data_IF_846131912373
#
_entry.id   IF_846131912373
#
_cell.length_a   1.000
_cell.length_b   1.000
_cell.length_c   1.000
_cell.angle_alpha   90.00
_cell.angle_beta   90.00
_cell.angle_gamma   90.00
#
_symmetry.space_group_name_H-M   'P 1'
#
loop_
_entity.id
_entity.type
_entity.pdbx_description
1 polymer ?
#
# COMPACT_ATOMS: atom_id res chain seq x y z
N UNK A 1 -16.95 -3.62 23.13
CA UNK A 1 -17.47 -3.32 21.70
C UNK A 1 -15.80 -2.63 21.27
N UNK A 2 -15.18 -2.69 20.23
CA UNK A 2 -14.49 -2.46 19.89
C UNK A 2 -13.44 -1.17 20.06
N UNK A 3 -12.60 -0.73 21.13
CA UNK A 3 -11.77 0.55 20.70
C UNK A 3 -11.05 0.67 19.84
N UNK A 4 -10.87 2.26 18.88
CA UNK A 4 -10.66 2.56 17.86
C UNK A 4 -9.74 3.98 18.31
N UNK A 5 -8.53 3.53 17.42
CA UNK A 5 -7.70 4.63 17.25
C UNK A 5 -7.75 5.55 16.14
N UNK A 6 -8.73 6.68 15.64
CA UNK A 6 -8.22 7.28 14.80
C UNK A 6 -7.06 7.75 14.66
N UNK A 7 -6.33 7.81 13.48
CA UNK A 7 -5.33 8.42 13.52
C UNK A 7 -5.56 9.88 12.01
N UNK A 8 -5.73 10.48 12.07
CA UNK A 8 -5.93 11.95 10.77
C UNK A 8 -4.28 12.18 9.90
N UNK A 9 -4.20 12.18 8.78
CA UNK A 9 -3.31 12.80 8.09
C UNK A 9 -3.35 13.33 7.21
N UNK A 10 -4.94 14.54 6.90
CA UNK A 10 -5.55 14.96 6.01
C UNK A 10 -6.00 14.43 5.13
N UNK A 11 -5.43 14.40 3.48
CA UNK A 11 -5.69 14.26 2.33
C UNK A 11 -6.88 14.57 1.84
N UNK A 12 -7.75 14.81 1.06
CA UNK A 12 -8.79 14.90 0.05
C UNK A 12 -10.07 14.97 0.87
N UNK A 13 -10.20 13.83 1.47
CA UNK A 13 -10.98 13.81 2.09
C UNK A 13 -11.43 14.74 3.67
N UNK A 14 -9.99 15.32 4.17
CA UNK A 14 -10.35 16.49 4.94
C UNK A 14 -9.72 18.01 4.77
N UNK A 15 -10.04 17.50 3.20
CA UNK A 15 -9.90 19.23 2.56
C UNK A 15 -11.66 20.51 2.74
N UNK A 16 -10.74 21.43 2.64
CA UNK A 16 -11.99 22.65 2.73
C UNK A 16 -11.73 23.17 0.78
N UNK A 17 -12.64 23.87 0.69
CA UNK A 17 -12.33 25.08 -0.11
C UNK A 17 -11.41 25.91 0.14
N UNK A 18 -10.28 26.59 -0.61
CA UNK A 18 -9.56 28.03 -0.19
C UNK A 18 -9.60 28.67 -1.26
N UNK A 19 -8.97 30.25 -1.73
CA UNK A 19 -8.59 30.63 -3.14
C UNK A 19 -7.90 30.03 -3.74
N UNK A 20 -6.91 29.03 -3.28
CA UNK A 20 -6.18 28.48 -3.69
C UNK A 20 -6.47 27.30 -4.28
N UNK A 21 -7.48 26.66 -4.18
CA UNK A 21 -7.73 25.57 -4.26
C UNK A 21 -8.28 24.65 -2.82
N UNK A 22 -7.96 23.60 -2.87
CA UNK A 22 -8.80 22.54 -1.97
C UNK A 22 -6.92 22.70 -1.12
N UNK A 23 -7.59 22.26 0.31
CA UNK A 23 -6.68 22.20 1.88
C UNK A 23 -7.12 21.59 2.48
N UNK A 24 -6.36 20.57 3.14
CA UNK A 24 -6.67 19.87 4.21
C UNK A 24 -6.54 20.20 5.77
N UNK A 25 -7.71 20.82 5.82
CA UNK A 25 -8.25 21.47 7.13
C UNK A 25 -9.06 21.20 8.73
N UNK A 26 -10.10 20.12 8.02
CA UNK A 26 -10.87 19.08 8.62
C UNK A 26 -9.78 18.00 9.88
N UNK A 27 -10.12 18.34 11.26
CA UNK A 27 -9.36 17.95 12.23
C UNK A 27 -10.32 16.41 12.53
N UNK A 28 -9.84 15.37 13.14
CA UNK A 28 -10.48 14.32 13.56
C UNK A 28 -11.76 14.28 14.35
N UNK A 29 -12.35 15.47 15.03
CA UNK A 29 -13.39 15.79 15.25
C UNK A 29 -14.40 16.54 14.15
N UNK A 30 -13.48 17.17 13.52
CA UNK A 30 -14.78 17.88 12.54
C UNK A 30 -15.21 16.38 11.49
N UNK A 31 -14.17 15.31 11.24
CA UNK A 31 -14.23 14.47 10.54
C UNK A 31 -15.34 12.81 10.50
N UNK A 32 -15.38 13.39 12.08
CA UNK A 32 -16.10 12.75 12.89
C UNK A 32 -17.53 12.77 12.92
N UNK A 33 -18.50 14.45 12.83
CA UNK A 33 -19.38 15.12 13.11
C UNK A 33 -20.36 13.91 10.93
N UNK A 34 -19.39 13.53 10.34
CA UNK A 34 -20.12 13.12 9.09
C UNK A 34 -19.96 11.35 9.42
N UNK A 35 -19.43 11.20 10.43
CA UNK A 35 -19.80 9.55 10.93
C UNK A 35 -20.85 9.06 11.18
N UNK A 36 -21.58 7.65 10.45
CA UNK A 36 -22.98 7.21 11.06
C UNK A 36 -22.81 6.71 12.24
N UNK A 37 -21.79 6.13 12.92
CA UNK A 37 -21.25 5.15 14.08
C UNK A 37 -21.06 5.78 15.16
N UNK A 38 -22.03 6.82 15.59
CA UNK A 38 -22.06 7.73 16.49
C UNK A 38 -22.06 7.18 18.39
N UNK A 39 -22.20 5.83 18.06
CA UNK A 39 -21.98 4.78 19.55
C UNK A 39 -20.75 3.93 19.45
N UNK A 40 -19.87 4.37 18.35
CA UNK A 40 -18.35 3.64 18.15
C UNK A 40 -17.67 4.27 19.41
N UNK A 41 -16.77 3.36 19.86
CA UNK A 41 -15.98 3.94 20.84
C UNK A 41 -13.83 4.54 20.35
N UNK A 42 -14.38 5.56 20.05
CA UNK A 42 -13.43 6.52 19.17
C UNK A 42 -12.46 7.76 19.43
N UNK A 43 -11.17 7.09 19.81
CA UNK A 43 -10.70 8.00 20.41
C UNK A 43 -9.75 9.06 18.89
N UNK A 44 -9.18 9.94 18.88
CA UNK A 44 -8.90 11.04 18.00
C UNK A 44 -7.36 11.30 17.90
N UNK A 45 -6.33 10.60 16.95
CA UNK A 45 -4.62 11.19 16.82
C UNK A 45 -4.70 12.31 15.88
N UNK A 46 -4.88 13.58 15.72
CA UNK A 46 -4.59 14.12 14.98
C UNK A 46 -2.94 14.02 14.64
N UNK A 47 -2.50 13.30 13.38
CA UNK A 47 -1.04 13.54 13.25
C UNK A 47 -0.50 14.25 12.51
N UNK A 48 -1.03 14.39 11.51
CA UNK A 48 -0.63 15.40 10.43
C UNK A 48 -1.85 16.01 9.55
N UNK A 49 -1.45 17.23 8.75
CA UNK A 49 -2.39 17.59 7.94
C UNK A 49 -1.94 18.01 6.41
N UNK A 50 -1.68 16.63 5.74
CA UNK A 50 -0.83 16.69 4.61
C UNK A 50 -1.12 16.29 3.28
N UNK A 51 -0.82 16.52 2.01
CA UNK A 51 -1.06 15.79 1.01
C UNK A 51 -0.17 14.54 0.85
N UNK A 52 -1.02 13.37 0.21
CA UNK A 52 -0.35 12.11 0.45
C UNK A 52 0.70 12.55 -0.61
N UNK A 53 0.51 12.69 -1.57
CA UNK A 53 1.68 13.15 -2.71
C UNK A 53 3.07 13.55 -2.16
N UNK A 54 3.15 14.05 -0.57
CA UNK A 54 4.18 14.62 -0.06
C UNK A 54 4.66 14.08 1.43
N UNK A 55 3.72 12.67 1.23
CA UNK A 55 4.20 12.09 2.51
C UNK A 55 5.60 10.94 2.70
N UNK A 56 5.83 10.90 3.30
CA UNK A 56 7.59 10.14 3.29
C UNK A 56 7.50 9.00 4.13
N UNK A 57 8.82 8.15 3.61
CA UNK A 57 8.94 7.05 5.02
C UNK A 57 9.23 6.95 5.81
N UNK A 58 9.62 8.24 6.14
CA UNK A 58 10.01 8.53 7.73
C UNK A 58 8.31 8.72 8.30
N UNK A 59 7.31 9.78 7.94
CA UNK A 59 5.82 9.43 7.96
C UNK A 59 5.22 8.60 8.47
N UNK A 60 5.39 7.28 7.09
CA UNK A 60 5.03 6.41 7.68
C UNK A 60 5.62 5.42 9.00
N UNK A 61 6.77 5.66 8.83
CA UNK A 61 7.56 5.03 10.10
C UNK A 61 6.45 5.46 11.57
N UNK A 62 6.30 6.71 11.82
CA UNK A 62 5.82 7.31 12.40
C UNK A 62 4.49 7.36 12.84
N UNK A 63 3.61 6.53 11.71
CA UNK A 63 2.65 6.23 11.66
C UNK A 63 2.51 4.68 12.47
N UNK A 64 3.26 3.98 12.49
CA UNK A 64 3.64 2.80 12.49
C UNK A 64 4.29 2.65 14.39
N UNK A 65 5.10 3.36 14.39
CA UNK A 65 5.54 3.72 15.59
C UNK A 65 4.13 4.01 16.76
N UNK A 66 3.07 4.86 16.32
CA UNK A 66 2.12 5.49 16.74
C UNK A 66 1.01 3.97 16.99
N UNK A 67 0.88 3.44 16.45
CA UNK A 67 0.10 1.77 15.90
C UNK A 67 0.66 0.87 16.98
N UNK A 68 1.89 0.85 16.91
CA UNK A 68 2.42 -0.36 17.82
C UNK A 68 2.31 0.53 19.35
N UNK A 69 2.90 1.45 19.56
CA UNK A 69 2.60 2.00 20.66
C UNK A 69 1.01 2.04 21.53
N UNK A 70 0.53 2.22 20.85
CA UNK A 70 -1.14 1.96 21.30
C UNK A 70 -1.79 0.99 20.99
N UNK A 71 -1.13 -0.17 20.47
CA UNK A 71 -1.65 -1.89 20.48
C UNK A 71 -2.17 -2.53 21.66
N UNK A 72 -2.09 -1.88 22.66
CA UNK A 72 -2.28 -2.86 24.03
C UNK A 72 -3.87 -2.00 24.10
N UNK A 73 -3.66 -0.61 23.94
CA UNK A 73 -5.19 0.27 24.34
C UNK A 73 -6.27 0.15 23.49
N UNK A 74 -5.99 -0.40 22.04
CA UNK A 74 -6.91 -0.25 21.36
C UNK A 74 -7.13 -1.78 20.14
N UNK A 75 -8.14 -1.98 20.09
CA UNK A 75 -8.33 -3.07 19.19
C UNK A 75 -8.37 -2.66 17.50
N UNK A 76 -8.37 -1.55 17.28
CA UNK A 76 -8.63 -1.58 16.28
C UNK A 76 -7.79 0.27 15.63
N UNK A 77 -7.19 0.18 14.20
CA UNK A 77 -6.62 1.51 13.96
C UNK A 77 -7.22 1.83 12.47
N UNK A 78 -8.31 3.42 12.79
CA UNK A 78 -8.45 3.81 11.51
C UNK A 78 -7.79 4.88 10.74
N UNK A 79 -7.12 5.05 9.79
CA UNK A 79 -6.31 5.93 8.97
C UNK A 79 -6.83 7.04 7.99
N UNK A 80 -7.09 8.23 8.07
CA UNK A 80 -7.48 9.13 6.83
C UNK A 80 -6.20 9.47 6.17
N UNK A 81 -7.19 9.45 5.27
CA UNK A 81 -5.38 9.52 3.97
C UNK A 81 -5.94 10.43 2.97
N UNK A 82 -4.78 10.60 2.04
CA UNK A 82 -4.98 10.99 0.58
C UNK A 82 -4.38 10.06 -0.04
N UNK A 83 -5.51 9.57 -1.55
CA UNK A 83 -5.54 8.96 -2.08
C UNK A 83 -4.11 8.42 -3.00
N UNK A 84 -3.47 9.28 -3.27
CA UNK A 84 -2.52 9.23 -4.34
C UNK A 84 -1.11 8.47 -3.80
N UNK A 85 -1.02 8.47 -2.01
CA UNK A 85 -0.05 7.47 -1.67
C UNK A 85 -0.67 6.39 -0.58
N UNK A 86 -1.54 6.44 -0.86
CA UNK A 86 -2.59 5.15 0.32
C UNK A 86 -2.54 4.28 -0.08
N UNK A 87 -2.41 2.99 -1.06
CA UNK A 87 -2.13 2.20 -1.46
C UNK A 87 -0.10 2.10 -1.05
N UNK A 88 0.68 2.63 -0.90
CA UNK A 88 2.22 2.56 -0.51
C UNK A 88 1.98 2.49 0.51
N UNK A 89 1.19 3.51 1.54
CA UNK A 89 1.47 3.75 3.47
C UNK A 89 0.46 2.25 3.99
N UNK A 90 -0.24 1.55 3.05
CA UNK A 90 -0.98 0.29 3.74
C UNK A 90 0.27 -0.64 3.34
N UNK A 91 0.91 -0.74 2.04
CA UNK A 91 1.74 -1.68 1.90
C UNK A 91 2.96 -1.28 3.30
N UNK A 92 3.25 0.10 3.22
CA UNK A 92 4.43 -0.04 4.43
C UNK A 92 4.21 -0.49 5.78
N UNK A 93 2.71 0.13 6.14
CA UNK A 93 2.21 0.14 7.45
C UNK A 93 2.04 -1.85 7.53
N UNK A 94 1.63 -2.65 6.43
CA UNK A 94 1.67 -4.13 6.42
C UNK A 94 3.15 -4.85 6.94
N UNK A 95 4.24 -4.35 6.07
CA UNK A 95 5.71 -4.61 6.01
C UNK A 95 6.08 -4.23 7.22
N UNK A 96 5.79 -3.21 7.94
CA UNK A 96 6.69 -2.73 8.88
C UNK A 96 6.32 -3.89 10.54
N UNK A 97 4.50 -3.83 10.03
CA UNK A 97 3.86 -4.17 11.31
C UNK A 97 4.14 -5.96 10.85
N UNK A 98 4.43 -6.83 10.76
CA UNK A 98 4.22 -8.63 10.59
C UNK A 98 4.00 -9.09 11.57
N UNK A 99 3.08 -9.83 11.27
CA UNK A 99 2.07 -10.43 12.45
C UNK A 99 1.48 -9.67 12.80
N UNK A 100 1.14 -8.70 13.09
CA UNK A 100 0.17 -7.47 13.78
C UNK A 100 -1.24 -7.75 13.49
N UNK A 101 -1.94 -8.49 14.21
CA UNK A 101 -3.32 -9.48 14.95
C UNK A 101 -4.35 -8.50 14.58
N UNK A 102 -4.36 -6.81 14.57
CA UNK A 102 -5.46 -5.93 14.94
C UNK A 102 -5.54 -5.71 13.54
N UNK A 103 -7.23 -4.40 13.44
CA UNK A 103 -7.27 -3.67 12.22
C UNK A 103 -6.38 -2.69 12.43
N UNK A 104 -6.12 -2.70 10.51
CA UNK A 104 -5.17 -0.71 10.05
C UNK A 104 -6.28 -0.65 9.13
N UNK A 105 -6.88 0.09 9.31
CA UNK A 105 -7.93 0.56 8.45
C UNK A 105 -7.93 1.46 7.50
N UNK A 106 -7.43 2.04 6.24
CA UNK A 106 -6.86 3.10 5.77
C UNK A 106 -8.02 3.53 4.66
N UNK A 107 -8.41 4.59 5.14
CA UNK A 107 -9.42 5.32 4.04
C UNK A 107 -9.73 6.86 3.67
N UNK A 108 -10.22 6.92 2.83
CA UNK A 108 -9.88 8.21 2.12
C UNK A 108 -11.11 8.79 0.99
N UNK A 109 -10.61 9.66 0.42
CA UNK A 109 -11.86 9.76 -0.64
C UNK A 109 -11.16 10.48 -1.44
N UNK A 110 -12.25 10.26 -2.54
CA UNK A 110 -11.88 11.25 -4.22
C UNK A 110 -12.42 13.02 -4.33
N UNK A 111 -13.57 13.23 -3.11
CA UNK A 111 -14.03 14.04 -2.89
C UNK A 111 -13.90 14.45 -1.73
N UNK A 112 -13.86 16.12 -1.16
CA UNK A 112 -13.92 16.36 0.36
C UNK A 112 -15.30 16.07 1.06
N UNK A 113 -15.24 15.67 2.24
CA UNK A 113 -16.63 15.67 3.37
C UNK A 113 -17.64 16.50 3.36
N UNK A 114 -17.57 17.92 3.07
CA UNK A 114 -18.23 19.18 2.73
C UNK A 114 -18.98 19.10 1.52
N UNK A 115 -18.74 18.10 0.57
CA UNK A 115 -18.85 18.38 -1.11
C UNK A 115 -20.07 17.65 -0.87
N UNK A 116 -21.14 18.18 -1.86
CA UNK A 116 -22.38 17.50 -2.03
C UNK A 116 -21.98 16.08 -3.00
N UNK A 117 -22.30 14.52 -2.95
CA UNK A 117 -21.87 13.61 -3.93
C UNK A 117 -20.66 13.31 -3.30
N UNK A 118 -20.05 13.70 -2.49
CA UNK A 118 -18.57 13.05 -1.91
C UNK A 118 -18.84 11.35 -1.67
N UNK A 119 -17.53 10.53 -2.00
CA UNK A 119 -17.69 9.07 -1.47
C UNK A 119 -17.11 9.00 0.31
N UNK A 120 -16.23 9.92 0.41
CA UNK A 120 -16.01 10.29 1.98
C UNK A 120 -16.97 9.60 3.31
N UNK A 121 -17.98 10.36 3.38
CA UNK A 121 -18.70 9.65 4.13
C UNK A 121 -18.92 7.94 4.07
N UNK A 122 -19.44 7.55 2.65
CA UNK A 122 -19.68 6.29 2.79
C UNK A 122 -18.15 5.33 2.74
N UNK A 123 -17.00 6.13 2.28
CA UNK A 123 -15.65 5.27 2.59
C UNK A 123 -15.38 5.60 4.26
N UNK A 124 -15.74 6.43 4.84
CA UNK A 124 -15.37 7.02 5.91
C UNK A 124 -16.43 5.88 7.49
N UNK A 125 -17.74 5.52 7.22
CA UNK A 125 -18.60 4.51 7.86
C UNK A 125 -18.31 3.10 7.43
N UNK A 126 -18.11 2.63 5.81
CA UNK A 126 -17.08 1.42 6.08
C UNK A 126 -15.58 0.97 6.69
N UNK A 127 -15.05 2.02 7.16
CA UNK A 127 -13.85 1.63 7.41
C UNK A 127 -14.21 1.72 9.33
N UNK A 128 -15.08 2.25 9.84
CA UNK A 128 -15.70 2.36 11.30
C UNK A 128 -16.20 1.12 11.21
N UNK A 129 -17.32 0.89 10.57
CA UNK A 129 -18.31 -0.89 10.32
C UNK A 129 -17.01 -2.23 10.72
N UNK A 130 -15.81 -1.49 9.36
CA UNK A 130 -15.47 -2.84 9.57
C UNK A 130 -14.08 -2.94 10.96
N UNK A 131 -14.28 -2.01 11.52
CA UNK A 131 -13.52 -2.24 12.82
C UNK A 131 -14.04 -2.08 14.45
N UNK A 132 -15.28 -2.03 13.85
CA UNK A 132 -16.36 -2.24 15.07
C UNK A 132 -16.43 -4.16 14.65
N UNK A 133 -16.64 -4.72 13.48
CA UNK A 133 -16.89 -5.82 13.29
C UNK A 133 -15.45 -6.78 13.56
N UNK A 134 -14.31 -6.30 13.70
CA UNK A 134 -12.76 -6.72 14.07
C UNK A 134 -12.10 -7.35 12.78
N UNK A 135 -12.54 -6.91 11.34
CA UNK A 135 -11.84 -6.80 10.70
C UNK A 135 -10.12 -7.20 11.27
N UNK A 136 -9.29 -8.31 10.46
CA UNK A 136 -8.36 -8.52 11.28
C UNK A 136 -7.17 -7.76 9.82
N UNK A 137 -5.93 -7.77 10.02
CA UNK A 137 -4.98 -7.19 8.75
C UNK A 137 -5.02 -6.04 8.03
N UNK A 138 -3.87 -5.66 7.86
CA UNK A 138 -3.96 -4.46 6.55
C UNK A 138 -4.63 -4.27 5.71
N UNK A 139 -5.87 -2.91 5.36
CA UNK A 139 -6.52 -3.14 4.15
C UNK A 139 -6.76 -1.45 4.31
N UNK A 140 -7.50 -1.32 2.26
CA UNK A 140 -8.02 -0.31 2.36
C UNK A 140 -9.53 -0.29 2.43
N UNK A 141 -10.55 0.81 2.93
CA UNK A 141 -11.82 1.14 2.87
C UNK A 141 -12.02 1.75 2.24
N UNK A 142 -12.51 2.31 0.78
CA UNK A 142 -12.52 2.32 0.01
C UNK A 142 -13.90 1.93 -0.98
N UNK A 143 -14.99 2.87 -1.76
CA UNK A 143 -16.00 2.63 -2.23
C UNK A 143 -16.75 1.09 -2.10
N UNK A 144 -16.99 1.18 -1.08
CA UNK A 144 -18.15 -0.29 -0.34
C UNK A 144 -16.95 -1.52 -0.37
N UNK A 145 -15.21 -1.25 -0.61
CA UNK A 145 -14.79 -2.34 -0.74
C UNK A 145 -14.01 -2.55 0.25
N UNK A 146 -13.09 -3.91 0.77
CA UNK A 146 -12.20 -4.11 2.08
C UNK A 146 -10.88 -4.68 1.61
N UNK A 147 -10.19 -3.84 0.41
CA UNK A 147 -9.01 -4.65 -0.17
C UNK A 147 -7.60 -4.63 0.48
N UNK A 148 -7.30 -5.55 0.65
CA UNK A 148 -5.87 -5.83 1.32
C UNK A 148 -4.96 -5.34 0.72
N UNK A 149 -3.89 -4.42 1.58
CA UNK A 149 -2.89 -4.10 1.83
C UNK A 149 -1.26 -4.70 0.46
N UNK A 150 -1.58 -5.91 0.97
CA UNK A 150 -0.96 -6.55 0.15
C UNK A 150 -0.92 -6.84 -1.37
N UNK A 151 -2.58 -6.56 -1.94
CA UNK A 151 -3.08 -6.42 -3.35
C UNK A 151 -3.81 -4.97 -3.59
N UNK A 152 -4.02 -3.98 -3.01
CA UNK A 152 -4.30 -3.16 -3.36
C UNK A 152 -3.60 -2.16 -4.45
N UNK A 153 -3.96 -1.09 -5.43
CA UNK A 153 -3.03 -0.14 -5.89
C UNK A 153 -4.25 0.87 -6.45
N UNK A 154 -3.70 1.63 -6.86
CA UNK A 154 -4.35 3.14 -7.50
C UNK A 154 -4.30 2.62 -8.93
N UNK A 155 -5.38 2.64 -9.44
CA UNK A 155 -5.80 2.58 -10.82
C UNK A 155 -6.09 3.40 -11.81
N UNK A 156 -7.15 4.41 -11.26
CA UNK A 156 -7.70 5.85 -12.09
C UNK A 156 -7.36 7.07 -10.70
N UNK A 157 -7.42 8.28 -11.60
CA UNK A 157 -7.04 9.26 -11.27
C UNK A 157 -8.23 9.94 -10.26
N UNK A 158 -9.53 10.24 -10.85
CA UNK A 158 -10.47 10.92 -10.72
C UNK A 158 -11.53 9.75 -10.42
N UNK A 159 -12.00 8.10 -10.90
CA UNK A 159 -13.21 7.47 -10.42
C UNK A 159 -13.49 7.27 -8.72
N UNK A 160 -14.57 7.58 -8.44
CA UNK A 160 -14.99 6.44 -7.04
C UNK A 160 -14.56 5.08 -7.01
N UNK A 161 -14.26 4.53 -8.05
CA UNK A 161 -13.66 3.05 -7.98
C UNK A 161 -11.98 3.01 -8.21
N UNK A 162 -11.08 3.99 -7.85
CA UNK A 162 -10.23 4.40 -8.21
C UNK A 162 -9.18 3.24 -7.47
N UNK A 163 -9.58 2.22 -6.95
CA UNK A 163 -8.39 1.29 -6.12
C UNK A 163 -9.09 0.01 -6.63
N UNK A 164 -8.09 -1.17 -6.80
CA UNK A 164 -8.29 -2.38 -7.38
C UNK A 164 -7.56 -3.47 -6.58
N UNK A 165 -8.31 -4.58 -6.68
CA UNK A 165 -6.98 -5.67 -6.01
C UNK A 165 -6.30 -6.56 -7.32
N UNK A 166 -5.11 -6.04 -7.12
CA UNK A 166 -4.38 -7.36 -8.27
C UNK A 166 -4.15 -9.06 -8.29
N UNK A 167 -5.65 -9.16 -7.52
CA UNK A 167 -5.78 -10.54 -7.18
C UNK A 167 -6.90 -10.83 -7.89
N UNK A 168 -6.75 -11.34 -9.15
CA UNK A 168 -8.42 -11.05 -10.10
C UNK A 168 -9.22 -11.80 -9.48
N UNK A 169 -9.64 -13.02 -8.83
CA UNK A 169 -10.51 -13.65 -7.81
C UNK A 169 -10.85 -13.33 -6.47
N UNK A 170 -10.52 -11.98 -6.26
CA UNK A 170 -10.12 -11.43 -4.87
C UNK A 170 -11.64 -11.09 -4.27
N UNK A 171 -11.84 -11.35 -3.09
CA UNK A 171 -13.59 -11.67 -2.61
C UNK A 171 -13.48 -10.67 -1.36
N UNK A 172 -14.19 -9.42 -1.98
CA UNK A 172 -14.16 -8.12 -0.89
C UNK A 172 -14.61 -8.92 0.83
N UNK A 173 -13.57 -7.98 1.68
CA UNK A 173 -13.75 -8.36 2.88
C UNK A 173 -12.88 -9.58 3.50
N UNK A 174 -12.45 -10.48 2.49
CA UNK A 174 -11.85 -11.71 2.94
C UNK A 174 -10.44 -11.10 3.43
N UNK A 175 -10.27 -11.57 4.51
CA UNK A 175 -9.40 -11.49 5.87
C UNK A 175 -7.80 -12.52 5.39
N UNK A 176 -6.68 -11.83 5.33
CA UNK A 176 -5.34 -12.47 5.14
C UNK A 176 -4.98 -12.20 7.24
N UNK A 177 -5.39 -13.58 7.68
CA UNK A 177 -5.29 -13.56 8.87
C UNK A 177 -3.15 -13.24 8.99
N UNK A 178 -2.80 -12.27 9.65
CA UNK A 178 -1.39 -12.38 9.50
C UNK A 178 -0.86 -13.78 10.65
N UNK A 179 0.27 -13.89 10.37
CA UNK A 179 1.15 -15.00 10.53
C UNK A 179 2.34 -14.55 11.42
N UNK A 180 2.70 -15.39 12.33
CA UNK A 180 3.99 -15.45 13.44
C UNK A 180 3.64 -14.89 14.19
N UNK A 181 4.98 -13.69 14.86
CA UNK A 181 5.15 -13.15 15.92
C UNK A 181 4.94 -11.54 15.55
N UNK A 182 4.38 -10.51 16.50
CA UNK A 182 3.93 -9.56 16.13
C UNK A 182 5.57 -8.91 16.58
N UNK A 183 5.79 -7.99 15.77
CA UNK A 183 6.81 -7.10 16.00
C UNK A 183 7.00 -5.61 14.99
N UNK A 184 7.73 -4.70 15.54
CA UNK A 184 7.43 -3.43 15.25
C UNK A 184 8.88 -3.13 14.19
N UNK A 185 8.80 -3.27 12.73
CA UNK A 185 10.29 -2.62 12.04
C UNK A 185 10.25 -1.68 11.77
N UNK A 186 11.29 -0.90 12.60
CA UNK A 186 11.18 0.50 12.31
C UNK A 186 11.70 1.46 11.18
N UNK A 187 12.20 0.78 10.13
CA UNK A 187 12.64 1.29 8.76
C UNK A 187 12.97 0.28 7.50
N UNK A 188 13.09 0.33 6.47
CA UNK A 188 13.40 -0.73 5.53
C UNK A 188 15.01 -0.87 5.69
N UNK A 189 15.21 -1.90 5.41
CA UNK A 189 16.73 -2.10 5.78
C UNK A 189 17.48 -2.56 4.14
N UNK A 190 17.18 -2.08 3.21
CA UNK A 190 17.35 -2.71 1.86
C UNK A 190 17.01 -1.31 1.08
N UNK A 191 17.94 -1.06 0.45
CA UNK A 191 18.17 -0.21 -1.19
C UNK A 191 17.51 -1.09 -2.32
N UNK A 192 16.26 -0.58 -2.87
CA UNK A 192 15.73 -1.72 -3.55
C UNK A 192 15.39 -0.40 -4.95
N UNK A 193 15.90 -0.84 -6.06
CA UNK A 193 15.56 0.05 -7.24
C UNK A 193 14.22 -1.08 -7.78
N UNK A 194 13.58 -0.26 -8.59
CA UNK A 194 12.51 -0.62 -9.81
C UNK A 194 12.93 -0.44 -10.86
N UNK A 195 12.57 -1.51 -11.51
CA UNK A 195 12.99 -1.43 -12.89
C UNK A 195 11.93 -1.96 -13.83
N UNK A 196 11.51 -0.98 -14.50
CA UNK A 196 10.71 -1.23 -15.85
C UNK A 196 10.94 -2.20 -16.92
N UNK A 197 11.01 -3.12 -17.21
CA UNK A 197 11.37 -3.59 -19.16
C UNK A 197 10.79 -2.88 -19.74
N UNK A 198 11.31 -2.35 -20.90
CA UNK A 198 11.25 -1.55 -21.99
C UNK A 198 12.14 -2.29 -23.20
N UNK A 199 11.62 -2.57 -24.46
CA UNK A 199 12.67 -3.12 -25.42
C UNK A 199 13.85 -2.92 -25.93
N UNK A 200 13.87 -1.84 -25.36
CA UNK A 200 14.70 -0.65 -25.82
C UNK A 200 15.74 -0.46 -24.55
N UNK A 201 15.05 -0.60 -23.33
CA UNK A 201 16.32 -0.37 -22.25
C UNK A 201 17.49 -1.08 -22.32
N UNK A 202 18.22 -0.58 -22.26
CA UNK A 202 20.11 -1.05 -22.46
C UNK A 202 20.75 -1.69 -21.05
N UNK A 203 21.69 -2.33 -21.13
CA UNK A 203 22.54 -2.71 -20.13
C UNK A 203 23.07 -1.64 -19.10
N UNK A 204 23.72 -0.75 -19.65
CA UNK A 204 24.44 0.11 -19.31
C UNK A 204 23.13 0.89 -18.17
N UNK A 205 22.16 1.14 -18.49
CA UNK A 205 20.94 1.71 -17.92
C UNK A 205 20.36 0.76 -16.67
N UNK A 206 20.86 -1.02 -16.80
CA UNK A 206 20.62 -1.95 -15.69
C UNK A 206 22.16 -1.79 -14.93
N UNK A 207 23.06 -1.21 -15.28
CA UNK A 207 24.38 -1.50 -14.61
C UNK A 207 24.27 -0.51 -13.31
N UNK A 208 23.69 0.51 -13.26
CA UNK A 208 23.51 1.61 -12.93
C UNK A 208 22.89 1.29 -11.48
N UNK A 209 22.31 0.40 -11.04
CA UNK A 209 21.64 -0.45 -9.74
C UNK A 209 22.64 -1.37 -9.43
N UNK A 210 23.87 -1.46 -9.81
CA UNK A 210 25.06 -2.36 -9.22
C UNK A 210 25.02 -2.18 -7.29
N UNK A 211 24.65 -0.69 -6.94
CA UNK A 211 24.45 -0.24 -5.46
C UNK A 211 23.65 -0.87 -4.87
N UNK A 212 22.60 -0.98 -5.62
CA UNK A 212 20.92 -1.62 -5.10
C UNK A 212 21.33 -3.12 -4.22
N UNK A 213 20.56 -3.08 -3.00
CA UNK A 213 20.82 -4.81 -2.18
C UNK A 213 19.71 -5.58 -3.06
N UNK A 214 18.77 -5.18 -3.77
CA UNK A 214 17.51 -5.82 -4.73
C UNK A 214 17.40 -4.82 -5.61
N UNK A 215 16.77 -5.31 -6.89
CA UNK A 215 16.00 -4.65 -8.02
C UNK A 215 14.86 -5.50 -7.86
N UNK A 216 13.85 -4.43 -7.92
CA UNK A 216 12.33 -5.58 -8.57
C UNK A 216 11.90 -5.05 -10.35
N UNK A 217 12.09 -6.12 -10.71
CA UNK A 217 11.91 -6.06 -12.27
C UNK A 217 10.53 -6.24 -12.78
N UNK A 218 10.14 -5.72 -13.49
CA UNK A 218 9.11 -5.19 -13.96
C UNK A 218 8.91 -6.26 -15.45
N UNK A 219 8.68 -7.29 -15.33
CA UNK A 219 8.97 -7.99 -16.98
C UNK A 219 7.57 -8.11 -17.91
N UNK A 220 7.96 -8.28 -19.24
CA UNK A 220 7.13 -8.41 -19.96
C UNK A 220 5.87 -9.43 -20.27
N UNK A 221 4.77 -9.54 -19.79
CA UNK A 221 3.84 -10.57 -20.02
C UNK A 221 4.32 -11.57 -18.55
N UNK A 222 4.23 -13.02 -19.14
CA UNK A 222 4.50 -13.48 -18.80
C UNK A 222 5.85 -14.00 -18.29
N UNK A 223 6.75 -13.26 -18.40
CA UNK A 223 8.23 -13.35 -17.98
C UNK A 223 9.15 -12.96 -18.96
N UNK A 224 8.77 -12.33 -20.33
CA UNK A 224 9.56 -11.71 -21.25
C UNK A 224 10.62 -10.86 -21.51
N UNK A 225 11.84 -10.67 -21.17
CA UNK A 225 12.58 -10.25 -21.69
C UNK A 225 13.78 -10.31 -22.48
N UNK A 226 14.14 -9.22 -23.42
CA UNK A 226 14.91 -9.42 -24.47
C UNK A 226 16.81 -10.11 -23.81
N UNK A 227 17.36 -10.70 -24.62
CA UNK A 227 18.44 -11.77 -24.32
C UNK A 227 19.63 -10.85 -23.25
N UNK A 228 19.96 -9.05 -24.01
CA UNK A 228 20.78 -8.69 -23.78
C UNK A 228 20.54 -8.21 -22.04
N UNK A 229 18.86 -7.72 -21.88
CA UNK A 229 18.93 -7.23 -20.67
C UNK A 229 18.61 -8.67 -19.33
N UNK A 230 18.55 -9.67 -20.08
CA UNK A 230 18.85 -10.70 -19.06
C UNK A 230 20.23 -11.23 -18.51
N UNK A 231 21.37 -10.94 -19.19
CA UNK A 231 22.64 -11.01 -19.42
C UNK A 231 23.01 -9.97 -18.19
N UNK A 232 22.39 -8.57 -18.20
CA UNK A 232 22.51 -7.61 -17.47
C UNK A 232 21.88 -7.88 -16.11
N UNK A 233 21.09 -8.79 -15.60
CA UNK A 233 20.93 -8.83 -14.27
C UNK A 233 21.46 -10.19 -13.76
N UNK A 234 21.96 -11.01 -15.01
CA UNK A 234 22.90 -11.91 -14.62
C UNK A 234 24.15 -11.08 -13.68
N UNK A 235 25.04 -10.39 -14.70
CA UNK A 235 25.90 -9.55 -14.21
C UNK A 235 25.36 -8.59 -12.57
N UNK A 236 24.41 -8.52 -12.53
CA UNK A 236 23.87 -7.77 -11.80
C UNK A 236 23.84 -8.86 -10.28
N UNK A 237 23.82 -9.96 -10.53
CA UNK A 237 23.22 -10.95 -9.69
C UNK A 237 24.75 -11.17 -8.79
N UNK A 238 25.42 -11.49 -9.87
CA UNK A 238 27.72 -11.88 -9.58
C UNK A 238 27.97 -10.62 -8.68
N UNK A 239 27.22 -9.56 -8.65
CA UNK A 239 27.47 -8.41 -7.50
C UNK A 239 26.94 -8.52 -6.18
N UNK A 240 25.89 -9.07 -6.09
CA UNK A 240 24.96 -9.62 -4.93
C UNK A 240 23.92 -9.12 -5.16
N UNK A 241 23.35 -8.57 -5.67
CA UNK A 241 22.25 -7.72 -5.90
C UNK A 241 20.90 -9.06 -6.18
N UNK A 242 20.44 -8.81 -5.51
CA UNK A 242 18.85 -9.84 -5.59
C UNK A 242 17.85 -9.18 -6.52
N UNK A 243 17.70 -10.29 -7.67
CA UNK A 243 16.65 -9.86 -8.70
C UNK A 243 15.14 -10.64 -8.68
N UNK A 244 14.56 -9.60 -8.30
CA UNK A 244 13.05 -10.17 -8.07
C UNK A 244 12.24 -9.64 -9.30
N UNK A 245 11.45 -10.45 -9.98
CA UNK A 245 10.68 -10.68 -10.84
C UNK A 245 9.08 -10.52 -10.93
N UNK A 246 8.37 -9.59 -11.72
CA UNK A 246 7.08 -9.75 -11.30
C UNK A 246 6.18 -9.16 -13.10
N UNK A 247 5.29 -9.64 -13.57
CA UNK A 247 4.78 -9.25 -14.26
C UNK A 247 4.25 -7.63 -14.67
N UNK A 248 4.07 -6.68 -15.35
CA UNK A 248 4.18 -4.90 -15.97
C UNK A 248 2.31 -5.45 -16.09
N UNK A 249 2.04 -6.49 -16.11
CA UNK A 249 0.16 -6.85 -16.19
C UNK A 249 -0.32 -7.15 -14.90
N UNK A 250 -1.09 -6.15 -14.41
CA UNK A 250 -1.92 -6.37 -13.42
C UNK A 250 -2.45 -7.39 -12.71
N UNK A 251 -2.80 -8.01 -13.66
CA UNK A 251 -3.37 -9.55 -13.46
C UNK A 251 -2.66 -10.37 -14.12
N UNK A 252 -1.91 -11.79 -12.79
CA UNK A 252 -1.13 -12.67 -13.86
C UNK A 252 0.06 -12.93 -12.86
N UNK A 253 0.62 -13.66 -13.36
CA UNK A 253 1.85 -14.27 -12.99
C UNK A 253 2.87 -14.47 -13.65
N UNK A 254 4.33 -14.32 -13.69
CA UNK A 254 5.40 -14.26 -14.19
C UNK A 254 5.80 -16.17 -14.40
N UNK A 255 5.78 -17.07 -15.15
CA UNK A 255 5.62 -18.21 -15.52
C UNK A 255 6.54 -18.48 -16.73
N UNK A 256 7.58 -19.01 -16.75
CA UNK A 256 8.17 -19.71 -17.93
C UNK A 256 7.44 -21.01 -18.79
N UNK A 257 6.31 -20.03 -19.91
CA UNK A 257 5.49 -21.20 -20.20
C UNK A 257 6.21 -21.24 -21.65
N UNK A 258 7.08 -20.29 -21.92
CA UNK A 258 7.75 -20.15 -23.43
C UNK A 258 9.29 -20.29 -23.20
N UNK A 259 10.15 -21.00 -23.91
CA UNK A 259 11.25 -21.51 -24.65
C UNK A 259 12.25 -19.69 -24.05
N UNK A 260 11.42 -18.80 -24.72
CA UNK A 260 12.02 -17.62 -24.75
C UNK A 260 11.95 -17.10 -23.29
N UNK A 261 11.47 -17.45 -22.47
CA UNK A 261 10.79 -17.21 -21.07
C UNK A 261 12.22 -18.14 -19.99
N UNK A 262 12.32 -19.10 -20.38
CA UNK A 262 13.25 -20.15 -19.53
C UNK A 262 13.89 -19.14 -18.84
N UNK A 263 14.87 -17.53 -19.10
CA UNK A 263 15.75 -17.33 -18.38
C UNK A 263 15.06 -16.38 -17.04
N UNK A 264 14.15 -16.52 -16.91
CA UNK A 264 13.16 -15.96 -15.76
C UNK A 264 13.47 -17.02 -14.63
N UNK A 265 13.57 -17.92 -14.82
CA UNK A 265 13.81 -19.12 -13.61
C UNK A 265 14.74 -18.77 -12.65
N UNK A 266 15.99 -18.03 -13.08
CA UNK A 266 17.00 -17.83 -11.99
C UNK A 266 16.48 -16.25 -11.19
N UNK A 267 15.50 -15.67 -11.60
CA UNK A 267 15.24 -14.51 -10.76
C UNK A 267 14.15 -15.31 -9.86
N UNK A 268 13.96 -14.00 -8.84
CA UNK A 268 12.65 -14.73 -7.43
C UNK A 268 11.53 -14.21 -8.18
N UNK A 269 10.58 -14.67 -8.38
CA UNK A 269 9.13 -14.34 -8.76
C UNK A 269 8.70 -14.12 -7.40
N UNK A 270 7.66 -13.11 -7.66
CA UNK A 270 6.76 -12.13 -7.13
C UNK A 270 5.24 -12.12 -7.23
N UNK A 271 4.34 -12.69 -6.81
CA UNK A 271 3.21 -12.60 -7.24
C UNK A 271 2.07 -12.74 -6.30
N UNK A 272 0.73 -12.36 -7.01
CA UNK A 272 -0.59 -11.61 -5.81
C UNK A 272 -0.33 -10.91 -5.09
N UNK A 273 0.37 -10.02 -5.33
CA UNK A 273 0.86 -8.64 -4.85
C UNK A 273 1.13 -7.30 -5.63
N UNK A 274 0.64 -5.95 -5.46
CA UNK A 274 1.13 -5.02 -5.85
C UNK A 274 2.14 -4.80 -5.95
N UNK A 275 2.43 -3.95 -7.03
CA UNK A 275 4.26 -2.81 -7.18
C UNK A 275 4.30 -2.48 -5.97
N UNK A 276 3.40 -1.29 -5.35
CA UNK A 276 3.71 -1.07 -4.03
C UNK A 276 3.93 -2.00 -2.90
N UNK A 277 2.93 -2.83 -2.52
CA UNK A 277 3.70 -3.93 -1.51
C UNK A 277 4.56 -4.56 -1.97
N UNK A 278 4.84 -5.24 -2.93
CA UNK A 278 5.82 -5.91 -3.04
C UNK A 278 7.28 -5.17 -3.18
N UNK A 279 7.33 -3.69 -3.44
CA UNK A 279 8.55 -3.12 -3.11
C UNK A 279 9.30 -3.22 -1.53
N UNK A 280 7.89 -2.91 -0.24
CA UNK A 280 8.21 -2.69 0.68
C UNK A 280 8.42 -4.30 1.25
N UNK A 281 8.41 -4.91 0.84
CA UNK A 281 8.34 -6.09 1.00
C UNK A 281 9.64 -6.26 0.98
N UNK A 282 10.07 -6.55 -0.06
CA UNK A 282 11.86 -6.28 -0.60
C UNK A 282 12.16 -5.77 0.74
N UNK A 283 12.29 -4.32 0.53
CA UNK A 283 12.80 -3.25 1.33
C UNK A 283 12.58 -3.84 2.90
N UNK A 284 11.96 -4.05 3.28
CA UNK A 284 11.97 -4.84 4.99
C UNK A 284 12.42 -6.39 4.69
N UNK A 285 12.56 -7.05 4.13
CA UNK A 285 12.89 -8.11 3.58
C UNK A 285 11.70 -9.32 4.22
N UNK A 286 10.78 -9.07 4.02
CA UNK A 286 9.70 -9.90 4.29
C UNK A 286 9.88 -10.93 3.33
N UNK A 287 9.80 -10.60 2.12
CA UNK A 287 10.14 -11.51 0.99
C UNK A 287 11.96 -11.52 0.44
#
# INVERSE_FOLDING_TARGET
MNRILMITTGGTLACTPTENGLMPTLKGVDIMEYCAHQDADIDICDFKLIDSSIMTDDDRAELAEIIWGNKDDYDAFIITHGTDSMAYTAAYLDCALPGFKKSIIITGAQLPLPQEGTDATDNLNLAVKAAMEGYVGTCLAIFHRLIPAKSATKMETEGFTAFESVVKDYIDGQREIPQGEEKLMEKPVRKVGLIYITPNLDAETIGHYADCDAVLVLVLGAGGMPKHQEAAFDALKEKGVKVYIKSQCIYGKVEAIYEAHSGVNKFIPVVDTSIDWAMYAIMFGVI
#
